data_IF_388424946576
#
_entry.id   IF_388424946576
#
_cell.length_a   1.000
_cell.length_b   1.000
_cell.length_c   1.000
_cell.angle_alpha   90.00
_cell.angle_beta   90.00
_cell.angle_gamma   90.00
#
_symmetry.space_group_name_H-M   'P 1'
#
loop_
_entity.id
_entity.type
_entity.pdbx_description
1 polymer ?
#
# COMPACT_ATOMS: atom_id res chain seq x y z
N UNK A 1 8.48 -29.00 8.86
CA UNK A 1 8.60 -27.78 7.38
C UNK A 1 8.73 -29.02 6.26
N UNK A 2 7.98 -28.25 5.19
CA UNK A 2 7.97 -29.27 4.07
C UNK A 2 8.82 -28.31 2.95
N UNK A 3 9.37 -29.35 2.36
CA UNK A 3 10.99 -29.05 1.04
C UNK A 3 10.31 -29.64 0.12
N UNK A 4 10.87 -28.51 -0.92
CA UNK A 4 11.02 -28.61 -2.39
C UNK A 4 12.51 -29.28 -3.24
N UNK A 5 12.31 -30.26 -3.64
CA UNK A 5 13.72 -30.35 -4.14
C UNK A 5 13.81 -30.79 -5.36
N UNK A 6 13.96 -30.11 -6.10
CA UNK A 6 14.72 -30.14 -7.58
C UNK A 6 15.57 -30.87 -8.13
N UNK A 7 15.47 -32.81 -8.10
CA UNK A 7 16.56 -33.46 -8.75
C UNK A 7 16.17 -34.05 -10.13
N UNK A 8 17.19 -33.66 -11.00
CA UNK A 8 17.24 -34.06 -12.63
C UNK A 8 16.28 -33.48 -13.35
N UNK A 9 16.01 -32.24 -13.11
CA UNK A 9 14.56 -31.97 -13.83
C UNK A 9 13.24 -32.04 -13.74
N UNK A 10 13.03 -33.20 -12.24
CA UNK A 10 11.77 -33.27 -11.78
C UNK A 10 11.57 -32.30 -10.58
N UNK A 11 10.22 -32.00 -10.31
CA UNK A 11 9.83 -31.37 -8.74
C UNK A 11 9.62 -32.46 -8.00
N UNK A 12 10.39 -32.85 -6.77
CA UNK A 12 9.82 -33.72 -5.93
C UNK A 12 9.88 -33.21 -4.56
N UNK A 13 8.52 -33.15 -3.95
CA UNK A 13 8.21 -33.05 -3.12
C UNK A 13 8.21 -33.84 -1.88
N UNK A 14 9.54 -33.36 -0.40
CA UNK A 14 10.22 -34.15 0.13
C UNK A 14 9.08 -34.06 1.51
N UNK A 15 8.75 -34.11 1.91
CA UNK A 15 8.10 -33.69 3.55
C UNK A 15 9.09 -34.22 4.81
N UNK A 16 9.41 -33.27 5.37
CA UNK A 16 9.94 -33.48 6.81
C UNK A 16 9.47 -33.07 7.82
N UNK A 17 9.28 -33.80 8.78
CA UNK A 17 8.73 -33.31 10.37
C UNK A 17 9.85 -33.51 11.52
N UNK A 18 10.03 -32.32 11.49
CA UNK A 18 11.02 -31.38 12.59
C UNK A 18 10.44 -31.31 13.98
N UNK A 19 11.13 -31.57 15.18
CA UNK A 19 10.75 -31.33 16.52
C UNK A 19 11.18 -29.58 16.62
N UNK A 20 11.16 -29.50 18.45
CA UNK A 20 11.06 -27.90 18.24
C UNK A 20 12.91 -27.84 18.42
N UNK A 21 13.66 -28.93 18.38
CA UNK A 21 15.17 -28.32 17.79
C UNK A 21 15.36 -28.05 16.62
N UNK A 22 14.79 -28.69 15.64
CA UNK A 22 14.57 -28.81 14.33
C UNK A 22 15.53 -30.00 13.48
N UNK A 23 15.26 -31.70 14.78
CA UNK A 23 15.76 -32.37 14.49
C UNK A 23 14.63 -33.85 14.00
N UNK A 24 15.45 -34.04 12.88
CA UNK A 24 13.75 -34.75 11.63
C UNK A 24 13.44 -35.90 12.62
N UNK A 25 11.62 -36.29 13.28
CA UNK A 25 11.28 -36.93 13.62
C UNK A 25 10.92 -37.99 12.64
N UNK A 26 11.68 -39.52 13.34
CA UNK A 26 11.30 -40.54 12.47
C UNK A 26 10.13 -41.45 12.76
N UNK A 27 9.87 -41.86 12.11
CA UNK A 27 8.69 -42.84 12.55
C UNK A 27 7.49 -42.18 12.31
N UNK A 28 7.29 -41.58 11.77
CA UNK A 28 5.46 -40.67 11.53
C UNK A 28 5.12 -41.03 10.18
N UNK A 29 3.99 -41.97 10.00
CA UNK A 29 3.30 -41.57 9.09
C UNK A 29 2.77 -40.03 8.32
N UNK A 30 3.73 -39.82 7.58
CA UNK A 30 4.28 -38.35 6.66
C UNK A 30 2.65 -37.84 6.24
N UNK A 31 2.05 -38.90 5.70
CA UNK A 31 0.71 -38.64 4.67
C UNK A 31 -0.44 -38.11 5.82
N UNK A 32 -0.96 -39.42 6.33
CA UNK A 32 -1.82 -38.93 7.65
C UNK A 32 -1.95 -37.71 8.28
N UNK A 33 -0.22 -37.44 8.24
CA UNK A 33 -0.19 -35.87 9.56
C UNK A 33 -0.89 -34.93 8.36
N UNK A 34 0.25 -35.19 7.13
CA UNK A 34 -0.07 -33.64 5.70
C UNK A 34 -1.59 -33.96 5.68
N UNK A 35 -2.29 -34.82 5.41
CA UNK A 35 -3.83 -34.88 5.29
C UNK A 35 -4.87 -34.14 6.44
N UNK A 36 -4.14 -34.47 7.68
CA UNK A 36 -4.77 -33.70 9.04
C UNK A 36 -4.42 -32.32 8.92
N UNK A 37 -3.46 -31.49 8.46
CA UNK A 37 -2.51 -30.56 8.54
C UNK A 37 -3.23 -29.41 7.68
N UNK A 38 -4.06 -30.11 6.59
CA UNK A 38 -4.22 -30.01 5.23
C UNK A 38 -5.68 -29.46 5.96
N UNK A 39 -6.12 -30.45 6.16
CA UNK A 39 -7.94 -30.90 6.71
C UNK A 39 -8.18 -29.63 7.97
N UNK A 40 -7.15 -29.41 8.82
CA UNK A 40 -7.23 -28.43 10.02
C UNK A 40 -7.04 -26.92 9.58
N UNK A 41 -5.93 -27.19 8.18
CA UNK A 41 -5.67 -25.66 7.89
C UNK A 41 -5.76 -25.78 6.30
N UNK A 42 -7.51 -25.99 5.60
CA UNK A 42 -7.50 -25.50 4.36
C UNK A 42 -6.80 -24.56 3.91
N UNK A 43 -6.41 -24.33 2.78
CA UNK A 43 -5.37 -22.86 1.65
C UNK A 43 -6.78 -23.24 0.53
N UNK A 44 -7.49 -21.38 0.85
CA UNK A 44 -8.55 -21.27 -0.63
C UNK A 44 -7.28 -20.15 -1.14
N UNK A 45 -7.05 -20.52 -2.55
CA UNK A 45 -6.31 -19.03 -3.09
C UNK A 45 -7.36 -18.45 -3.82
N UNK A 46 -8.21 -17.66 -3.79
CA UNK A 46 -8.57 -16.39 -4.92
C UNK A 46 -7.61 -15.85 -5.42
N UNK A 47 -7.54 -16.49 -7.02
CA UNK A 47 -6.88 -15.66 -8.28
C UNK A 47 -7.75 -14.55 -8.74
N UNK A 48 -7.18 -13.73 -9.86
CA UNK A 48 -7.61 -12.65 -10.78
C UNK A 48 -8.18 -14.22 -12.00
N UNK A 49 -8.93 -13.99 -12.51
CA UNK A 49 -9.91 -14.98 -13.13
C UNK A 49 -8.94 -14.76 -14.61
N UNK A 50 -7.81 -14.33 -14.91
CA UNK A 50 -6.91 -15.04 -16.16
C UNK A 50 -6.67 -16.66 -16.55
N UNK A 51 -6.24 -17.34 -15.34
CA UNK A 51 -5.74 -18.26 -15.26
C UNK A 51 -6.30 -19.43 -14.85
N UNK A 52 -7.63 -19.86 -15.02
CA UNK A 52 -8.17 -21.12 -14.19
C UNK A 52 -9.25 -21.70 -15.05
N UNK A 53 -8.71 -22.79 -15.72
CA UNK A 53 -9.41 -23.79 -16.20
C UNK A 53 -10.29 -24.94 -15.45
N UNK A 54 -11.65 -24.66 -15.47
CA UNK A 54 -12.37 -25.86 -14.86
C UNK A 54 -12.71 -26.68 -13.72
N UNK A 55 -13.91 -25.30 -13.12
CA UNK A 55 -14.42 -26.42 -11.84
C UNK A 55 -16.00 -26.29 -11.92
N UNK A 56 -16.55 -27.32 -11.66
CA UNK A 56 -18.02 -27.14 -11.82
C UNK A 56 -18.41 -26.89 -10.63
N UNK A 57 -19.94 -26.13 -11.16
CA UNK A 57 -20.63 -25.24 -10.64
C UNK A 57 -21.69 -26.47 -9.34
N UNK A 58 -21.93 -26.59 -8.67
CA UNK A 58 -22.74 -27.16 -8.30
C UNK A 58 -23.95 -26.38 -7.03
N UNK A 59 -25.19 -26.90 -6.97
CA UNK A 59 -26.33 -26.42 -6.51
C UNK A 59 -25.83 -26.57 -4.86
N UNK A 60 -26.14 -25.46 -3.64
CA UNK A 60 -25.43 -25.34 -2.43
C UNK A 60 -26.76 -25.06 -1.42
N UNK A 61 -27.67 -26.50 -0.67
CA UNK A 61 -28.48 -26.02 -0.08
C UNK A 61 -28.03 -25.84 0.84
N UNK A 62 -26.50 -25.83 1.97
CA UNK A 62 -25.57 -25.91 2.82
C UNK A 62 -25.48 -24.26 3.37
N UNK A 63 -25.35 -23.67 2.52
CA UNK A 63 -25.43 -22.17 2.50
C UNK A 63 -26.08 -21.22 2.71
N UNK A 64 -27.29 -21.42 1.94
CA UNK A 64 -28.97 -21.07 2.68
C UNK A 64 -29.27 -21.50 3.86
N UNK A 65 -29.12 -22.67 4.26
CA UNK A 65 -29.14 -23.03 6.03
C UNK A 65 -28.84 -22.33 6.87
N UNK A 66 -26.88 -21.70 6.38
CA UNK A 66 -26.22 -20.93 7.53
C UNK A 66 -27.13 -19.79 7.41
N UNK A 67 -27.34 -19.36 6.01
CA UNK A 67 -27.90 -17.82 6.07
C UNK A 67 -28.12 -17.42 7.01
N UNK A 68 -29.94 -18.34 6.45
CA UNK A 68 -30.88 -18.34 7.96
C UNK A 68 -30.70 -18.83 9.37
N UNK A 69 -30.20 -19.30 9.35
CA UNK A 69 -29.52 -19.59 10.84
C UNK A 69 -28.51 -18.21 11.54
N UNK A 70 -27.65 -17.30 10.55
CA UNK A 70 -27.61 -16.62 10.82
C UNK A 70 -28.21 -15.37 10.92
N UNK A 71 -29.68 -15.33 10.31
CA UNK A 71 -29.91 -13.60 10.14
C UNK A 71 -31.13 -14.02 11.16
N UNK A 72 -31.61 -15.30 11.24
CA UNK A 72 -32.39 -14.77 12.70
C UNK A 72 -31.26 -14.66 14.04
N UNK A 73 -30.09 -15.17 14.10
CA UNK A 73 -29.55 -14.48 15.40
C UNK A 73 -29.00 -13.18 15.17
N UNK A 74 -28.75 -12.80 14.13
CA UNK A 74 -28.43 -11.48 14.66
C UNK A 74 -29.50 -10.53 14.52
N UNK A 75 -31.09 -11.19 14.17
CA UNK A 75 -32.32 -10.11 14.32
C UNK A 75 -32.77 -10.20 15.51
N UNK A 76 -32.12 -11.17 16.67
CA UNK A 76 -32.07 -10.89 17.39
C UNK A 76 -31.34 -9.52 18.75
N UNK A 77 -30.22 -9.67 18.35
CA UNK A 77 -29.17 -8.33 18.28
C UNK A 77 -29.64 -6.93 18.01
N UNK A 78 -30.06 -6.89 16.44
CA UNK A 78 -30.37 -5.68 15.72
C UNK A 78 -31.82 -5.85 15.32
N UNK A 79 -32.31 -4.92 16.44
CA UNK A 79 -33.72 -4.90 16.19
C UNK A 79 -34.23 -3.91 15.04
N UNK A 80 -33.52 -3.16 14.56
CA UNK A 80 -33.40 -2.13 13.60
C UNK A 80 -33.76 -2.66 12.13
N UNK A 81 -33.55 -3.83 11.91
CA UNK A 81 -33.25 -4.67 10.43
C UNK A 81 -34.22 -5.85 10.33
N UNK A 82 -35.00 -5.86 9.76
CA UNK A 82 -36.06 -6.91 9.64
C UNK A 82 -35.06 -8.44 9.33
N UNK A 83 -35.47 -9.39 9.17
CA UNK A 83 -34.83 -10.86 8.71
C UNK A 83 -34.79 -10.84 7.31
N UNK A 84 -35.79 -10.09 6.45
CA UNK A 84 -35.31 -10.08 5.24
C UNK A 84 -34.05 -9.34 4.43
N UNK A 85 -34.11 -8.14 5.38
CA UNK A 85 -32.77 -7.11 4.59
C UNK A 85 -31.59 -7.97 5.29
N UNK A 86 -31.78 -8.61 6.54
CA UNK A 86 -30.33 -9.62 7.03
C UNK A 86 -30.18 -11.07 5.85
N UNK A 87 -31.25 -11.32 5.23
CA UNK A 87 -30.89 -12.30 4.51
C UNK A 87 -30.20 -11.96 3.06
N UNK A 88 -31.09 -10.72 2.55
CA UNK A 88 -30.51 -9.75 1.45
C UNK A 88 -28.79 -9.87 1.81
N UNK A 89 -28.76 -8.95 2.65
CA UNK A 89 -27.33 -9.05 2.92
C UNK A 89 -26.42 -9.72 3.09
N UNK A 90 -26.85 -11.17 3.71
CA UNK A 90 -26.01 -12.14 3.80
C UNK A 90 -25.79 -12.66 2.02
N UNK A 91 -27.08 -12.75 1.84
CA UNK A 91 -27.01 -13.30 -0.11
C UNK A 91 -25.78 -12.40 -0.59
N UNK A 92 -25.89 -11.12 -0.45
CA UNK A 92 -24.79 -10.40 -1.05
C UNK A 92 -23.39 -10.73 -0.97
N UNK A 93 -23.13 -10.99 0.79
CA UNK A 93 -22.22 -11.10 0.77
C UNK A 93 -21.84 -12.38 0.07
N UNK A 94 -22.27 -13.80 -0.09
CA UNK A 94 -22.58 -14.79 -0.49
C UNK A 94 -21.76 -14.50 -1.48
N UNK A 95 -22.56 -13.92 -2.43
CA UNK A 95 -22.25 -13.76 -4.06
C UNK A 95 -21.05 -12.94 -4.58
N UNK A 96 -20.92 -12.31 -3.73
CA UNK A 96 -19.31 -11.64 -3.81
C UNK A 96 -18.32 -12.27 -3.26
N UNK A 97 -18.50 -13.16 -2.80
CA UNK A 97 -17.39 -14.07 -2.65
C UNK A 97 -17.77 -15.12 -3.60
N UNK A 98 -18.65 -15.76 -4.15
CA UNK A 98 -18.58 -16.42 -5.42
C UNK A 98 -18.26 -16.06 -6.31
N UNK A 99 -18.04 -14.33 -6.22
CA UNK A 99 -17.94 -13.81 -7.97
C UNK A 99 -16.30 -13.64 -7.37
N UNK A 100 -14.94 -13.78 -6.41
CA UNK A 100 -14.13 -14.00 -6.45
C UNK A 100 -13.87 -15.16 -6.66
N UNK A 101 -14.12 -16.24 -6.58
CA UNK A 101 -13.97 -17.74 -6.70
C UNK A 101 -14.55 -18.30 -8.23
N UNK A 102 -15.54 -17.92 -8.54
CA UNK A 102 -15.79 -18.08 -10.47
C UNK A 102 -14.76 -18.03 -11.41
N UNK A 103 -14.42 -18.83 -11.64
CA UNK A 103 -13.47 -18.65 -13.29
C UNK A 103 -13.78 -17.81 -14.28
N UNK A 104 -12.99 -17.94 -15.24
CA UNK A 104 -13.13 -16.80 -15.95
C UNK A 104 -14.06 -17.69 -17.04
N UNK A 105 -13.80 -18.01 -17.22
CA UNK A 105 -14.78 -19.23 -18.13
C UNK A 105 -16.22 -19.57 -17.75
N UNK A 106 -16.23 -19.85 -16.57
CA UNK A 106 -17.63 -19.57 -15.94
C UNK A 106 -18.43 -17.91 -16.25
N UNK A 107 -17.48 -17.13 -15.70
CA UNK A 107 -17.95 -15.67 -16.11
C UNK A 107 -18.33 -15.06 -17.41
N UNK A 108 -17.79 -16.14 -18.36
CA UNK A 108 -18.34 -16.06 -19.73
C UNK A 108 -20.12 -16.20 -20.19
N UNK A 109 -19.93 -17.60 -19.07
CA UNK A 109 -21.22 -18.20 -19.28
C UNK A 109 -22.41 -17.64 -18.27
N UNK A 110 -21.82 -16.79 -17.51
CA UNK A 110 -22.97 -16.37 -16.34
C UNK A 110 -23.45 -15.14 -17.33
N UNK A 111 -22.45 -14.54 -17.93
CA UNK A 111 -22.84 -13.25 -18.33
C UNK A 111 -24.47 -13.54 -19.70
N UNK A 112 -24.76 -14.62 -20.05
CA UNK A 112 -25.53 -14.84 -20.90
C UNK A 112 -26.79 -15.85 -19.98
N UNK A 113 -26.61 -16.14 -18.55
CA UNK A 113 -27.72 -16.93 -17.65
C UNK A 113 -27.85 -15.47 -16.82
N UNK A 114 -29.25 -15.89 -16.54
CA UNK A 114 -29.84 -14.37 -15.38
C UNK A 114 -28.67 -14.59 -14.36
N UNK A 115 -27.52 -14.99 -13.76
CA UNK A 115 -27.07 -14.68 -12.84
C UNK A 115 -26.76 -13.40 -12.92
N UNK A 116 -26.97 -12.41 -11.77
CA UNK A 116 -27.44 -11.42 -11.16
C UNK A 116 -25.51 -10.76 -11.25
N UNK A 117 -25.61 -9.87 -12.47
CA UNK A 117 -24.19 -8.95 -12.75
C UNK A 117 -23.98 -8.36 -10.84
N UNK A 118 -22.65 -7.94 -10.76
CA UNK A 118 -21.74 -7.39 -9.77
C UNK A 118 -23.33 -6.45 -8.67
N UNK A 119 -23.19 -6.59 -7.30
CA UNK A 119 -24.44 -6.57 -6.13
C UNK A 119 -24.75 -4.49 -7.02
N UNK A 120 -26.08 -4.48 -7.14
CA UNK A 120 -26.12 -2.88 -7.60
C UNK A 120 -26.21 -2.04 -6.19
N UNK A 121 -25.89 -0.53 -6.35
CA UNK A 121 -25.55 0.88 -4.93
C UNK A 121 -26.97 -0.15 -4.03
N UNK A 122 -27.64 -0.17 -4.30
CA UNK A 122 -28.63 -0.87 -3.06
C UNK A 122 -28.20 -2.02 -2.56
N UNK A 123 -27.43 -3.16 -3.19
CA UNK A 123 -26.96 -4.06 -2.36
C UNK A 123 -25.69 -3.40 -1.33
N UNK A 124 -25.33 -2.46 -1.95
CA UNK A 124 -23.96 -2.25 -0.86
C UNK A 124 -24.49 -1.49 -0.11
N UNK A 125 -25.40 -0.59 0.38
CA UNK A 125 -26.17 -0.40 1.69
C UNK A 125 -26.32 -1.36 2.25
N UNK A 126 -26.68 -2.51 1.81
CA UNK A 126 -27.00 -3.77 2.53
C UNK A 126 -25.63 -4.26 3.42
N UNK A 127 -24.68 -4.59 2.36
CA UNK A 127 -23.52 -5.21 3.14
C UNK A 127 -22.85 -4.12 4.35
N UNK A 128 -22.66 -2.65 3.72
CA UNK A 128 -22.60 -1.62 4.88
C UNK A 128 -23.11 -1.64 6.04
N UNK A 129 -24.55 -2.46 6.37
CA UNK A 129 -25.58 -2.22 7.51
C UNK A 129 -24.89 -3.97 8.12
N UNK A 130 -24.53 -4.86 7.48
CA UNK A 130 -24.16 -5.90 7.67
C UNK A 130 -22.73 -6.04 8.66
N UNK A 131 -22.07 -5.20 7.92
CA UNK A 131 -20.54 -4.79 8.52
C UNK A 131 -20.38 -4.16 10.11
N UNK A 132 -21.43 -2.71 9.92
CA UNK A 132 -22.09 -2.44 11.22
C UNK A 132 -22.15 -3.37 12.13
N UNK A 133 -22.94 -4.31 12.07
CA UNK A 133 -23.42 -5.15 12.93
C UNK A 133 -22.81 -6.08 13.41
N UNK A 134 -21.85 -6.38 12.62
CA UNK A 134 -20.93 -7.26 12.68
C UNK A 134 -19.59 -6.70 13.56
N UNK A 135 -19.35 -5.36 13.26
CA UNK A 135 -18.23 -5.06 13.93
C UNK A 135 -18.66 -4.71 15.17
N UNK A 136 -19.82 -4.39 15.62
CA UNK A 136 -20.55 -4.03 17.28
C UNK A 136 -20.63 -5.47 18.42
N UNK A 137 -20.78 -6.57 17.50
CA UNK A 137 -21.23 -8.37 17.96
C UNK A 137 -19.76 -9.08 18.13
N UNK A 138 -18.83 -9.01 19.08
CA UNK A 138 -17.66 -10.44 19.49
C UNK A 138 -18.30 -11.44 19.52
N UNK A 139 -19.48 -11.98 19.15
CA UNK A 139 -19.90 -13.50 19.24
C UNK A 139 -18.95 -14.60 18.39
N UNK A 140 -18.93 -15.75 19.52
CA UNK A 140 -18.43 -17.02 18.90
C UNK A 140 -18.97 -17.45 17.73
N UNK A 141 -20.86 -17.73 18.12
CA UNK A 141 -21.81 -18.01 17.35
C UNK A 141 -21.58 -17.52 15.89
N UNK A 142 -21.42 -16.09 16.06
CA UNK A 142 -21.86 -15.63 14.52
C UNK A 142 -20.36 -15.99 13.68
N UNK A 143 -19.27 -15.94 14.00
CA UNK A 143 -18.21 -15.72 13.55
C UNK A 143 -18.35 -17.96 13.16
N UNK A 144 -18.99 -18.29 14.35
CA UNK A 144 -19.27 -20.22 13.62
C UNK A 144 -19.75 -20.28 12.34
N UNK A 145 -21.31 -19.54 12.16
CA UNK A 145 -21.98 -19.50 11.37
C UNK A 145 -21.63 -18.87 10.11
N UNK A 146 -20.27 -17.45 10.08
CA UNK A 146 -19.75 -16.96 8.98
C UNK A 146 -18.99 -17.87 8.17
N UNK A 147 -18.13 -18.34 9.10
CA UNK A 147 -17.74 -19.56 8.45
C UNK A 147 -18.64 -20.93 7.76
N UNK A 148 -19.68 -21.59 8.67
CA UNK A 148 -20.40 -22.17 7.79
C UNK A 148 -20.57 -21.72 6.86
N UNK A 149 -20.83 -20.60 6.21
CA UNK A 149 -21.16 -20.04 4.74
C UNK A 149 -20.06 -19.98 4.08
N UNK A 150 -19.03 -19.87 4.74
CA UNK A 150 -18.14 -19.87 3.42
C UNK A 150 -17.52 -20.86 3.53
N UNK A 151 -17.37 -21.85 4.36
CA UNK A 151 -17.16 -23.44 4.57
C UNK A 151 -18.08 -23.89 3.05
N UNK A 152 -18.99 -23.43 3.08
CA UNK A 152 -20.15 -24.24 2.18
C UNK A 152 -19.32 -23.82 0.93
N UNK A 153 -19.34 -22.90 0.36
CA UNK A 153 -18.69 -21.84 -0.32
C UNK A 153 -17.21 -23.14 -0.82
N UNK A 154 -16.59 -23.02 0.23
CA UNK A 154 -15.22 -23.60 -0.21
C UNK A 154 -15.34 -25.46 -0.63
N UNK A 155 -16.64 -26.05 -0.13
CA UNK A 155 -16.74 -27.31 -0.01
C UNK A 155 -17.26 -28.29 -1.28
N UNK A 156 -18.07 -26.55 -2.07
CA UNK A 156 -18.14 -26.94 -3.49
C UNK A 156 -17.58 -26.54 -4.74
N UNK A 157 -16.46 -26.02 -4.06
CA UNK A 157 -15.47 -25.67 -4.73
C UNK A 157 -14.24 -26.85 -5.25
N UNK A 158 -14.03 -27.36 -3.86
CA UNK A 158 -12.48 -28.11 -3.85
C UNK A 158 -13.35 -29.52 -3.21
N UNK A 159 -14.45 -30.32 -2.98
CA UNK A 159 -14.87 -31.41 -2.73
C UNK A 159 -14.32 -31.96 -1.18
N UNK A 160 -13.54 -31.44 -0.43
CA UNK A 160 -13.33 -31.91 1.08
C UNK A 160 -13.92 -31.70 1.48
N UNK A 161 -14.08 -32.33 2.58
CA UNK A 161 -14.61 -31.82 3.97
C UNK A 161 -13.75 -31.19 4.90
N UNK A 162 -14.28 -30.01 5.26
CA UNK A 162 -13.42 -29.13 6.35
C UNK A 162 -13.67 -29.85 7.70
N UNK A 163 -12.69 -29.61 8.41
CA UNK A 163 -12.52 -30.41 9.80
C UNK A 163 -13.23 -29.28 10.83
N UNK A 164 -13.85 -29.90 11.59
CA UNK A 164 -14.67 -28.34 12.51
C UNK A 164 -14.04 -27.07 12.92
N UNK A 165 -12.58 -28.09 13.74
CA UNK A 165 -11.60 -26.78 14.08
C UNK A 165 -10.74 -26.55 13.24
N UNK A 166 -11.17 -26.28 11.97
CA UNK A 166 -10.31 -25.75 10.88
C UNK A 166 -9.71 -24.17 11.19
N UNK A 167 -9.16 -23.43 10.62
CA UNK A 167 -8.65 -22.21 10.70
C UNK A 167 -7.98 -21.87 9.12
N UNK A 168 -8.83 -21.73 8.45
CA UNK A 168 -8.52 -21.56 6.44
C UNK A 168 -7.73 -20.46 7.11
N UNK A 169 -6.85 -20.24 5.68
CA UNK A 169 -5.86 -19.41 5.13
C UNK A 169 -6.40 -19.16 3.63
N UNK A 170 -6.74 -17.76 3.85
CA UNK A 170 -7.27 -17.38 2.38
C UNK A 170 -5.76 -16.30 2.10
N UNK A 171 -5.66 -16.38 0.89
CA UNK A 171 -4.70 -16.43 -0.12
C UNK A 171 -5.25 -15.18 -1.67
N UNK A 172 -5.70 -14.24 -1.50
CA UNK A 172 -6.33 -13.16 -2.47
C UNK A 172 -4.92 -12.64 -3.57
N UNK A 173 -5.02 -12.60 -4.16
CA UNK A 173 -4.14 -12.13 -5.35
C UNK A 173 -4.89 -10.73 -6.16
N UNK A 174 -4.35 -9.56 -6.16
CA UNK A 174 -4.61 -8.28 -6.21
C UNK A 174 -6.37 -8.17 -6.88
N UNK A 175 -6.60 -8.38 -5.56
CA UNK A 175 -8.27 -8.01 -5.55
C UNK A 175 -8.96 -7.15 -5.70
N UNK A 176 -8.44 -5.95 -5.94
CA UNK A 176 -9.04 -4.88 -6.84
C UNK A 176 -8.76 -5.24 -8.03
N UNK A 177 -8.08 -5.89 -8.64
CA UNK A 177 -7.93 -5.38 -10.37
C UNK A 177 -9.04 -5.38 -10.94
N UNK A 178 -10.73 -6.09 -10.29
CA UNK A 178 -11.65 -5.81 -10.93
C UNK A 178 -13.16 -5.14 -10.46
N UNK A 179 -12.74 -4.73 -9.25
CA UNK A 179 -13.44 -4.00 -8.77
C UNK A 179 -13.52 -2.60 -8.12
N UNK A 180 -14.63 -2.17 -8.26
CA UNK A 180 -14.42 -0.27 -7.89
C UNK A 180 -13.67 -0.09 -6.61
N UNK A 181 -13.83 0.58 -6.30
CA UNK A 181 -13.06 1.02 -4.73
C UNK A 181 -13.47 0.98 -3.57
N UNK A 182 -15.01 1.41 -3.80
CA UNK A 182 -16.10 1.60 -2.61
C UNK A 182 -16.28 0.30 -2.49
N UNK A 183 -16.43 -0.76 -3.49
CA UNK A 183 -16.93 -2.15 -3.23
C UNK A 183 -15.97 -3.14 -2.61
N UNK A 184 -14.50 -2.59 -3.12
CA UNK A 184 -13.72 -3.43 -2.79
C UNK A 184 -13.20 -3.01 -1.22
N UNK A 185 -13.66 -1.78 -0.50
CA UNK A 185 -13.45 -1.14 0.64
C UNK A 185 -14.53 -2.13 1.98
N UNK A 186 -15.64 -1.83 1.02
CA UNK A 186 -16.67 -2.71 2.05
C UNK A 186 -17.12 -4.18 2.31
N UNK A 187 -16.32 -4.91 1.07
CA UNK A 187 -16.08 -6.20 1.24
C UNK A 187 -15.18 -6.35 1.88
N UNK A 188 -13.61 -6.07 1.99
CA UNK A 188 -12.67 -5.75 2.47
C UNK A 188 -13.21 -5.58 4.07
N UNK A 189 -13.72 -4.56 4.43
CA UNK A 189 -14.39 -4.40 6.04
C UNK A 189 -15.21 -6.07 6.35
N UNK A 190 -16.13 -6.54 5.61
CA UNK A 190 -16.72 -8.11 5.89
C UNK A 190 -15.68 -8.75 6.24
N UNK A 191 -14.40 -9.02 5.24
CA UNK A 191 -13.23 -10.37 4.92
C UNK A 191 -12.47 -9.94 6.58
N UNK A 192 -12.38 -8.84 6.84
CA UNK A 192 -11.72 -8.46 8.46
C UNK A 192 -12.66 -9.55 9.46
N UNK A 193 -13.72 -9.78 9.60
CA UNK A 193 -14.60 -9.96 10.49
C UNK A 193 -14.31 -11.81 10.58
N UNK A 194 -13.82 -12.07 8.91
CA UNK A 194 -14.03 -13.24 8.67
C UNK A 194 -12.79 -13.97 9.81
N UNK A 195 -12.78 -15.19 10.51
CA UNK A 195 -11.94 -16.06 11.19
C UNK A 195 -10.83 -17.21 10.33
N UNK A 196 -10.39 -16.31 9.79
CA UNK A 196 -9.41 -16.83 8.65
C UNK A 196 -7.69 -16.36 8.66
N UNK A 197 -6.97 -17.09 8.50
CA UNK A 197 -5.45 -16.28 8.04
C UNK A 197 -5.56 -15.59 6.84
N UNK A 198 -5.31 -14.53 6.28
CA UNK A 198 -5.97 -13.95 5.29
C UNK A 198 -4.11 -13.15 4.98
N UNK A 199 -3.82 -13.81 3.46
CA UNK A 199 -2.51 -13.19 2.92
C UNK A 199 -3.25 -12.42 1.78
N UNK A 200 -2.78 -11.25 1.22
CA UNK A 200 -3.34 -10.26 0.26
C UNK A 200 -1.83 -9.69 -0.44
N UNK A 201 -1.82 -9.86 -2.13
CA UNK A 201 -1.15 -9.58 -2.98
C UNK A 201 -1.91 -8.35 -3.20
N UNK A 202 -0.85 -6.93 -3.15
CA UNK A 202 -1.80 -6.19 -3.81
C UNK A 202 -0.81 -4.88 -4.49
N UNK A 203 -1.51 -4.10 -5.49
CA UNK A 203 -0.75 -2.87 -6.13
C UNK A 203 -1.46 -1.80 -5.80
N UNK A 204 -2.24 -1.73 -5.24
CA UNK A 204 -3.65 -0.58 -4.82
C UNK A 204 -3.11 0.34 -3.32
N UNK A 205 -3.16 1.60 -3.77
CA UNK A 205 -2.87 2.43 -2.38
C UNK A 205 -4.07 2.06 -1.38
N UNK A 206 -5.16 2.03 -2.66
CA UNK A 206 -6.41 2.25 -1.67
C UNK A 206 -6.60 0.80 -1.07
N UNK A 207 -6.63 0.07 -1.18
CA UNK A 207 -6.43 -1.00 -0.39
C UNK A 207 -5.28 -1.31 0.75
N UNK A 208 -4.38 -0.57 0.22
CA UNK A 208 -3.54 -0.22 1.82
C UNK A 208 -3.84 0.04 2.72
N UNK A 209 -4.74 1.29 2.55
CA UNK A 209 -4.70 1.71 3.39
C UNK A 209 -6.08 1.68 4.47
N UNK A 210 -6.62 0.39 3.84
CA UNK A 210 -7.32 -0.51 4.79
C UNK A 210 -6.60 -0.84 6.12
N UNK A 211 -5.43 -1.15 5.93
CA UNK A 211 -4.65 -2.29 7.04
C UNK A 211 -3.47 -1.22 7.55
N UNK A 212 -3.67 -1.99 9.35
CA UNK A 212 -2.40 -1.45 9.62
C UNK A 212 -1.07 -1.73 9.47
N UNK A 213 0.01 -0.63 9.35
CA UNK A 213 1.20 -0.51 8.75
C UNK A 213 2.51 -1.90 9.40
N UNK A 214 1.87 -2.34 10.41
CA UNK A 214 2.23 -4.05 11.13
C UNK A 214 1.81 -5.16 10.32
N UNK A 215 0.52 -4.85 9.47
CA UNK A 215 0.52 -6.10 8.52
C UNK A 215 0.71 -6.21 7.24
N UNK A 216 1.24 -4.81 6.56
CA UNK A 216 1.87 -4.18 5.78
C UNK A 216 3.49 -4.84 5.54
N UNK A 217 3.49 -5.93 4.23
CA UNK A 217 4.76 -6.42 4.27
C UNK A 217 5.67 -6.04 2.72
N UNK A 218 6.12 -5.19 2.37
CA UNK A 218 6.50 -4.74 1.19
C UNK A 218 7.71 -5.61 0.36
N UNK A 219 7.36 -6.26 -0.67
CA UNK A 219 8.49 -6.97 -1.24
C UNK A 219 9.36 -6.76 -2.09
N UNK A 220 10.70 -7.03 -1.69
CA UNK A 220 11.94 -6.60 -2.73
C UNK A 220 12.13 -7.60 -3.63
N UNK A 221 12.49 -7.47 -4.61
CA UNK A 221 13.01 -8.36 -5.41
C UNK A 221 14.53 -8.16 -5.64
N UNK A 222 15.33 -9.05 -5.02
CA UNK A 222 16.77 -8.86 -5.32
C UNK A 222 17.39 -9.85 -6.38
N UNK A 223 18.48 -9.90 -6.66
CA UNK A 223 19.10 -11.16 -7.78
C UNK A 223 19.39 -12.26 -6.54
N UNK A 224 19.64 -12.25 -5.44
CA UNK A 224 19.42 -13.53 -4.83
C UNK A 224 17.71 -14.01 -4.18
N UNK A 225 16.71 -13.44 -4.77
CA UNK A 225 15.74 -13.92 -4.14
C UNK A 225 14.27 -12.66 -3.70
N UNK A 226 13.61 -12.98 -2.87
CA UNK A 226 12.81 -11.92 -2.34
C UNK A 226 13.02 -11.87 -1.08
N UNK A 227 13.12 -10.94 -0.86
CA UNK A 227 13.01 -10.11 1.05
C UNK A 227 11.65 -9.54 1.04
N UNK A 228 10.87 -10.02 2.08
CA UNK A 228 10.13 -9.00 2.69
C UNK A 228 10.37 -8.15 3.85
N UNK A 229 9.66 -6.76 3.75
CA UNK A 229 9.93 -6.11 4.74
C UNK A 229 8.88 -5.86 5.55
N UNK A 230 8.99 -5.03 6.63
CA UNK A 230 7.90 -4.93 7.80
C UNK A 230 8.53 -4.56 8.84
N UNK A 231 7.42 -3.26 9.52
CA UNK A 231 7.52 -2.72 10.83
C UNK A 231 7.81 -3.60 11.76
N UNK A 232 7.76 -4.97 12.26
CA UNK A 232 6.75 -5.52 12.95
C UNK A 232 6.17 -4.73 14.09
N UNK A 233 5.94 -5.71 15.19
CA UNK A 233 4.93 -5.38 16.28
C UNK A 233 5.59 -4.04 17.25
N UNK A 234 6.64 -3.88 17.37
CA UNK A 234 8.08 -3.00 17.97
C UNK A 234 8.44 -1.91 17.43
N UNK A 235 8.26 -1.91 16.19
CA UNK A 235 9.04 -1.14 15.03
C UNK A 235 9.15 0.10 15.25
N UNK A 236 8.04 0.75 15.43
CA UNK A 236 8.10 2.23 15.72
C UNK A 236 7.21 2.53 16.71
N UNK A 237 7.27 3.70 17.26
CA UNK A 237 6.89 4.36 18.42
C UNK A 237 5.34 4.42 18.41
N UNK A 238 4.24 4.82 19.01
CA UNK A 238 2.94 5.26 18.86
C UNK A 238 2.87 6.25 18.25
N UNK A 239 3.72 7.19 18.47
CA UNK A 239 3.48 8.89 17.91
C UNK A 239 3.83 8.85 16.31
N UNK A 240 5.17 8.15 16.08
CA UNK A 240 5.71 7.67 14.74
C UNK A 240 4.73 6.75 13.71
N UNK A 241 3.95 6.17 14.37
CA UNK A 241 3.14 5.32 13.53
C UNK A 241 1.93 5.80 13.49
N UNK A 242 1.07 6.87 14.24
CA UNK A 242 0.39 7.66 13.74
C UNK A 242 0.80 8.52 13.38
N UNK A 243 1.51 9.05 12.80
CA UNK A 243 2.30 10.29 12.24
C UNK A 243 2.19 9.89 10.49
N UNK A 244 3.16 8.34 10.94
CA UNK A 244 3.51 7.10 8.94
C UNK A 244 1.84 7.42 8.63
N UNK A 245 0.86 6.67 9.49
CA UNK A 245 -0.69 6.43 8.84
C UNK A 245 -1.54 7.59 8.68
N UNK A 246 -1.21 8.62 9.20
CA UNK A 246 -1.79 9.74 8.61
C UNK A 246 -1.10 10.37 7.39
N UNK A 247 -0.09 10.60 7.44
CA UNK A 247 0.44 11.20 5.98
C UNK A 247 1.33 10.69 5.08
N UNK A 248 1.43 9.49 5.15
CA UNK A 248 2.09 8.72 4.01
C UNK A 248 0.88 7.36 3.90
N UNK A 249 0.02 6.38 4.62
CA UNK A 249 -1.04 5.71 4.21
C UNK A 249 -2.46 6.30 3.79
N UNK A 250 -2.78 7.28 4.76
CA UNK A 250 -4.42 7.52 4.57
C UNK A 250 -3.87 8.87 3.08
N UNK A 251 -2.27 9.34 2.85
CA UNK A 251 -2.41 10.49 1.87
C UNK A 251 -1.88 10.77 0.69
N UNK A 252 -1.01 9.48 0.88
CA UNK A 252 0.23 8.97 -0.27
C UNK A 252 0.51 7.58 -0.08
N UNK A 253 -0.88 6.97 0.22
CA UNK A 253 -0.36 5.58 0.20
C UNK A 253 0.67 4.94 -1.09
N UNK A 254 0.58 5.58 -2.22
CA UNK A 254 1.54 5.07 -3.22
C UNK A 254 2.75 5.05 -3.02
N UNK A 255 3.30 6.08 -2.05
CA UNK A 255 4.26 6.08 -1.67
C UNK A 255 5.09 5.04 -1.13
N UNK A 256 4.15 4.29 -0.60
CA UNK A 256 4.79 2.77 -0.02
C UNK A 256 5.43 1.44 -1.13
N UNK A 257 4.45 1.94 -2.55
CA UNK A 257 5.63 1.31 -3.64
C UNK A 257 6.93 1.66 -4.25
N UNK A 258 7.35 2.95 -3.66
CA UNK A 258 8.16 3.64 -3.74
C UNK A 258 9.55 2.78 -3.80
N UNK A 259 10.56 3.08 -4.78
CA UNK A 259 11.86 2.18 -4.40
C UNK A 259 12.65 2.98 -3.53
N UNK A 260 12.54 4.56 -3.70
CA UNK A 260 13.18 5.75 -2.86
C UNK A 260 12.52 6.91 -2.75
N UNK A 261 12.47 7.90 -1.54
CA UNK A 261 11.85 8.80 -1.16
C UNK A 261 12.49 9.94 -1.44
N UNK A 262 12.32 11.03 -2.11
CA UNK A 262 13.29 12.17 -1.85
C UNK A 262 12.50 12.92 -0.96
N UNK A 263 13.08 13.45 0.12
CA UNK A 263 12.35 14.08 1.17
C UNK A 263 12.87 15.49 1.22
N UNK A 264 11.77 16.48 1.46
CA UNK A 264 11.95 17.87 1.31
C UNK A 264 11.17 18.72 2.38
N UNK A 265 11.83 19.79 2.87
CA UNK A 265 10.94 20.15 3.43
C UNK A 265 9.63 20.87 3.79
N UNK A 266 8.88 21.16 2.54
CA UNK A 266 7.46 21.79 2.16
C UNK A 266 6.70 20.84 0.94
N UNK A 267 5.47 21.44 0.78
CA UNK A 267 4.74 20.67 -0.24
C UNK A 267 5.40 21.94 -1.57
N UNK A 268 5.55 22.93 -1.28
CA UNK A 268 5.80 23.80 -2.53
C UNK A 268 7.43 23.47 -3.12
N UNK A 269 8.17 22.49 -2.63
CA UNK A 269 9.53 22.40 -3.07
C UNK A 269 8.95 20.87 -4.06
N UNK A 270 7.87 19.95 -3.12
CA UNK A 270 7.24 18.99 -3.53
C UNK A 270 7.35 19.22 -5.49
N UNK A 271 6.04 20.09 -5.42
CA UNK A 271 5.86 20.70 -6.63
C UNK A 271 6.79 21.21 -7.55
N UNK A 272 7.59 21.85 -6.88
CA UNK A 272 8.62 22.85 -7.61
C UNK A 272 9.93 21.67 -8.06
N UNK A 273 10.26 20.74 -7.83
CA UNK A 273 11.30 19.86 -8.03
C UNK A 273 10.88 18.95 -8.77
N UNK A 274 9.78 18.67 -8.34
CA UNK A 274 9.04 17.38 -9.76
C UNK A 274 9.33 18.05 -10.90
N UNK A 275 8.62 19.41 -11.11
CA UNK A 275 8.03 20.06 -12.52
C UNK A 275 9.97 20.40 -12.99
N UNK A 276 10.91 20.71 -12.06
CA UNK A 276 12.65 21.22 -12.55
C UNK A 276 12.95 19.85 -13.16
N UNK A 277 12.89 18.63 -12.57
CA UNK A 277 13.18 17.17 -12.85
C UNK A 277 12.60 16.80 -14.16
N UNK A 278 11.10 17.02 -14.68
CA UNK A 278 10.70 16.60 -16.08
C UNK A 278 11.56 17.52 -16.82
N UNK A 279 11.86 18.76 -16.39
CA UNK A 279 12.35 19.60 -17.64
C UNK A 279 13.07 19.76 -17.83
N UNK A 280 14.41 18.79 -16.64
CA UNK A 280 15.48 18.91 -17.04
C UNK A 280 15.82 16.80 -17.60
N UNK A 281 14.94 16.15 -17.94
CA UNK A 281 14.64 15.00 -18.63
C UNK A 281 14.91 14.16 -17.55
N UNK A 282 14.62 14.27 -16.17
CA UNK A 282 14.73 13.14 -15.17
C UNK A 282 13.27 12.69 -14.45
N UNK A 283 12.15 11.56 -15.36
CA UNK A 283 11.55 11.01 -15.18
C UNK A 283 11.05 10.61 -13.40
N UNK A 284 11.43 11.37 -12.82
CA UNK A 284 11.05 10.66 -11.18
C UNK A 284 10.44 9.21 -10.87
N UNK A 285 9.42 9.43 -11.70
CA UNK A 285 7.93 8.49 -10.97
C UNK A 285 8.37 7.40 -11.47
N UNK A 286 8.84 7.37 -13.12
CA UNK A 286 9.04 6.27 -13.76
C UNK A 286 10.38 5.73 -13.15
N UNK A 287 11.47 6.17 -12.31
CA UNK A 287 12.21 5.54 -11.67
C UNK A 287 11.97 5.25 -10.08
N UNK A 288 10.60 4.97 -10.02
CA UNK A 288 10.12 4.71 -8.34
C UNK A 288 10.35 5.79 -7.71
N UNK A 289 10.34 7.10 -8.11
CA UNK A 289 10.93 7.61 -6.87
C UNK A 289 9.39 8.34 -6.23
N UNK A 290 9.61 8.76 -5.19
CA UNK A 290 8.42 9.75 -4.42
C UNK A 290 9.20 11.02 -3.88
N UNK A 291 8.56 12.03 -4.00
CA UNK A 291 9.05 13.58 -3.72
C UNK A 291 7.61 13.41 -2.04
N UNK A 292 8.35 13.66 -1.15
CA UNK A 292 7.55 13.45 0.28
C UNK A 292 8.08 14.18 0.90
N UNK A 293 6.99 15.61 1.55
CA UNK A 293 7.54 16.59 2.70
C UNK A 293 7.03 16.00 3.84
N UNK A 294 8.42 16.27 4.88
CA UNK A 294 8.42 15.97 6.16
C UNK A 294 8.19 16.91 7.20
N UNK A 295 7.81 18.43 6.91
CA UNK A 295 6.94 19.63 7.54
C UNK A 295 6.19 18.87 9.00
N UNK A 296 5.45 18.12 8.00
CA UNK A 296 4.16 17.39 9.12
C UNK A 296 4.09 16.56 9.85
N UNK A 297 4.96 15.90 9.40
CA UNK A 297 5.30 13.89 9.47
C UNK A 297 6.68 14.41 10.44
N UNK A 298 7.41 14.79 10.16
CA UNK A 298 8.68 14.89 10.52
C UNK A 298 9.60 14.08 9.98
N UNK A 299 11.20 14.45 9.91
CA UNK A 299 12.01 13.61 9.27
C UNK A 299 12.61 12.19 9.74
N UNK A 300 12.53 12.11 11.04
CA UNK A 300 12.94 10.87 11.61
C UNK A 300 12.35 9.87 11.71
N UNK A 301 10.54 10.26 11.81
CA UNK A 301 9.71 9.21 11.74
C UNK A 301 9.63 8.66 10.39
N UNK A 302 9.93 9.01 9.18
CA UNK A 302 10.06 8.88 7.69
C UNK A 302 11.51 7.76 7.72
N UNK A 303 12.35 8.77 7.99
CA UNK A 303 13.61 7.92 7.44
C UNK A 303 13.52 6.53 8.39
N UNK A 304 12.97 6.29 9.95
CA UNK A 304 13.26 5.29 10.50
C UNK A 304 11.88 4.37 9.66
N UNK A 305 10.89 4.54 9.26
CA UNK A 305 9.80 3.89 8.87
C UNK A 305 10.50 3.05 7.45
N UNK A 306 11.56 4.60 6.24
CA UNK A 306 11.81 3.60 5.22
C UNK A 306 12.81 2.92 5.43
N UNK A 307 13.45 2.55 6.36
CA UNK A 307 14.62 2.22 6.83
C UNK A 307 14.18 0.72 6.71
N UNK A 308 12.73 0.19 8.00
CA UNK A 308 12.39 -0.94 7.98
C UNK A 308 11.76 -1.15 6.67
N UNK A 309 11.20 -0.76 5.69
CA UNK A 309 10.31 -1.53 5.15
C UNK A 309 11.52 -1.13 3.48
N UNK A 310 12.87 -0.97 3.79
CA UNK A 310 13.41 -1.24 2.84
C UNK A 310 13.59 -0.40 1.61
N UNK A 311 12.98 1.19 1.94
CA UNK A 311 12.81 1.70 0.88
C UNK A 311 13.84 3.21 1.37
N UNK A 312 14.49 3.48 -0.25
CA UNK A 312 15.80 4.32 -0.06
C UNK A 312 15.32 5.29 0.40
N UNK A 313 16.01 6.40 0.85
CA UNK A 313 15.70 8.03 0.92
C UNK A 313 16.99 8.84 0.79
N UNK A 314 16.30 9.90 0.24
CA UNK A 314 17.42 11.33 0.04
C UNK A 314 16.87 12.16 0.80
N UNK A 315 17.34 13.06 1.37
CA UNK A 315 16.79 14.34 2.13
C UNK A 315 17.54 15.48 1.07
N UNK A 316 16.67 16.59 0.59
CA UNK A 316 17.18 18.20 0.14
C UNK A 316 16.54 19.02 1.57
N UNK A 317 17.47 19.43 2.40
CA UNK A 317 17.01 20.46 3.08
C UNK A 317 17.59 21.84 2.68
N UNK A 318 17.21 22.93 3.44
CA UNK A 318 17.49 24.53 3.37
C UNK A 318 18.69 24.82 3.83
N UNK A 319 19.26 25.95 3.55
CA UNK A 319 20.53 26.46 4.39
C UNK A 319 20.34 27.00 5.59
N UNK A 320 19.47 27.28 6.15
CA UNK A 320 18.81 27.65 7.72
C UNK A 320 19.28 26.78 8.85
N UNK A 321 18.52 27.37 10.13
CA UNK A 321 19.14 27.10 11.22
C UNK A 321 18.11 25.61 11.21
N UNK A 322 17.00 25.52 10.65
CA UNK A 322 16.07 24.39 10.80
C UNK A 322 16.78 22.94 10.26
N UNK A 323 17.47 23.44 8.68
CA UNK A 323 17.61 22.39 7.89
C UNK A 323 19.13 22.12 8.34
N UNK A 324 20.05 22.99 8.96
CA UNK A 324 21.17 22.33 9.47
C UNK A 324 20.73 20.93 10.75
N UNK A 325 19.89 21.44 11.25
CA UNK A 325 19.39 20.54 12.60
C UNK A 325 18.90 19.39 11.79
N UNK A 326 18.00 19.25 10.69
CA UNK A 326 17.24 18.14 9.69
C UNK A 326 18.77 17.75 8.84
N UNK A 327 19.97 18.04 8.76
CA UNK A 327 21.05 17.85 8.25
C UNK A 327 21.53 16.66 9.54
N UNK A 328 21.53 16.94 10.72
CA UNK A 328 22.23 16.47 11.72
C UNK A 328 21.36 15.26 12.24
N UNK A 329 19.94 15.57 11.69
CA UNK A 329 19.23 14.07 11.97
C UNK A 329 19.36 13.03 11.03
N UNK A 330 19.98 13.28 9.55
CA UNK A 330 19.72 12.25 8.67
C UNK A 330 21.64 11.64 8.92
N UNK A 331 22.62 12.57 9.68
CA UNK A 331 24.03 12.23 9.83
C UNK A 331 23.61 10.90 10.60
N UNK A 332 22.35 11.34 11.95
CA UNK A 332 22.43 10.36 12.44
C UNK A 332 21.54 9.26 12.65
N UNK A 333 21.10 9.01 11.48
CA UNK A 333 20.46 7.82 10.91
C UNK A 333 20.75 6.85 10.01
N UNK A 334 22.04 7.87 9.13
CA UNK A 334 22.88 6.89 8.09
C UNK A 334 23.42 5.35 8.12
N UNK A 335 22.83 4.71 7.66
CA UNK A 335 23.56 3.06 7.76
C UNK A 335 25.76 3.66 8.18
N UNK A 336 25.67 2.40 8.78
CA UNK A 336 26.96 2.52 9.63
C UNK A 336 28.06 2.47 8.16
N UNK A 337 29.08 2.86 8.58
CA UNK A 337 30.42 3.18 7.22
C UNK A 337 29.78 3.88 6.21
N UNK A 338 28.65 4.75 6.29
CA UNK A 338 28.46 5.60 4.96
C UNK A 338 28.42 7.20 5.01
N UNK A 339 28.85 7.61 4.04
CA UNK A 339 29.26 9.08 4.15
C UNK A 339 27.21 9.59 3.97
N UNK A 340 27.00 10.45 4.84
CA UNK A 340 25.51 11.74 4.97
C UNK A 340 25.54 12.33 3.40
N UNK A 341 26.54 12.43 3.12
CA UNK A 341 26.61 13.61 1.34
C UNK A 341 26.07 11.95 0.28
N UNK A 342 25.75 10.91 0.20
CA UNK A 342 24.88 10.28 -0.35
C UNK A 342 23.72 10.54 0.38
N UNK A 343 23.46 10.47 0.88
CA UNK A 343 21.50 10.57 1.42
C UNK A 343 21.47 12.13 1.52
N UNK A 344 22.12 13.02 1.29
CA UNK A 344 21.82 14.25 1.70
C UNK A 344 22.73 15.59 0.97
N UNK A 345 21.51 16.22 0.34
CA UNK A 345 21.86 17.94 -0.06
C UNK A 345 21.38 19.14 1.02
N UNK A 346 22.09 19.45 1.71
CA UNK A 346 21.87 21.02 1.96
C UNK A 346 22.19 22.44 0.64
N UNK A 347 21.11 23.26 0.33
CA UNK A 347 21.35 24.37 -0.23
C UNK A 347 22.35 24.99 0.60
N UNK A 348 22.87 25.69 -0.37
CA UNK A 348 23.79 26.90 0.36
C UNK A 348 23.00 27.76 0.56
N UNK A 349 22.13 28.14 -0.09
CA UNK A 349 21.09 29.92 0.34
C UNK A 349 20.43 29.03 1.76
N UNK A 350 19.79 30.33 2.14
CA UNK A 350 18.50 30.13 3.44
C UNK A 350 17.29 29.28 3.13
N UNK A 351 16.79 28.92 2.11
CA UNK A 351 15.86 28.44 1.41
C UNK A 351 15.72 28.07 -0.33
N UNK A 352 14.98 27.35 -0.25
CA UNK A 352 14.67 27.20 -2.17
C UNK A 352 14.47 28.66 -2.75
N UNK A 353 13.61 29.11 -2.20
CA UNK A 353 13.07 30.48 -3.47
C UNK A 353 14.50 31.71 -2.97
N UNK A 354 15.31 31.62 -2.45
CA UNK A 354 16.32 32.23 -1.86
C UNK A 354 17.80 31.52 -2.92
N UNK A 355 17.54 30.37 -3.40
CA UNK A 355 18.48 29.81 -3.97
C UNK A 355 18.29 30.09 -4.82
N UNK A 356 16.94 29.90 -5.62
CA UNK A 356 16.49 29.98 -6.96
C UNK A 356 16.83 31.60 -7.50
N UNK A 357 16.85 32.35 -6.61
CA UNK A 357 16.54 33.71 -6.87
C UNK A 357 18.43 34.06 -6.85
N UNK A 358 18.80 33.39 -6.50
CA UNK A 358 20.47 33.80 -6.68
C UNK A 358 21.27 32.98 -7.67
N UNK A 359 20.43 31.66 -7.97
CA UNK A 359 20.88 30.77 -9.11
C UNK A 359 20.58 31.35 -10.92
N UNK A 360 19.92 32.15 -11.00
CA UNK A 360 19.40 32.45 -12.23
C UNK A 360 18.04 32.93 -12.72
N UNK A 361 17.49 33.22 -11.76
CA UNK A 361 15.65 33.62 -11.80
C UNK A 361 15.26 34.84 -11.17
N UNK A 362 16.06 35.22 -10.65
CA UNK A 362 16.09 37.23 -10.17
C UNK A 362 15.45 38.03 -10.63
N UNK A 363 15.47 37.95 -11.78
CA UNK A 363 14.89 38.05 -12.79
C UNK A 363 12.87 38.09 -12.74
N UNK A 364 12.60 36.94 -12.84
CA UNK A 364 11.66 36.37 -12.22
C UNK A 364 10.63 36.98 -10.96
N UNK A 365 11.61 37.10 -9.88
CA UNK A 365 11.30 37.82 -8.60
C UNK A 365 10.99 38.78 -8.69
N UNK A 366 12.06 40.03 -9.46
CA UNK A 366 11.97 41.23 -9.46
C UNK A 366 10.61 41.68 -10.31
N UNK A 367 10.02 40.84 -11.56
CA UNK A 367 9.03 41.02 -12.22
C UNK A 367 7.99 40.98 -11.51
N UNK A 368 7.69 39.78 -10.70
CA UNK A 368 6.65 39.70 -9.59
C UNK A 368 6.32 40.99 -8.48
N UNK A 369 8.02 41.14 -7.59
CA UNK A 369 8.09 42.43 -6.82
C UNK A 369 7.81 43.86 -6.98
N UNK A 370 8.29 43.93 -8.35
CA UNK A 370 8.70 45.10 -8.95
C UNK A 370 7.88 46.06 -10.03
N UNK A 371 7.20 44.46 -10.70
CA UNK A 371 7.32 44.90 -12.38
C UNK A 371 8.26 45.60 -13.36
N UNK A 372 9.73 44.99 -12.79
CA UNK A 372 10.86 45.70 -13.77
C UNK A 372 11.92 44.32 -13.34
N UNK A 373 12.93 44.17 -14.21
CA UNK A 373 13.80 43.24 -14.48
C UNK A 373 15.20 43.46 -14.22
N UNK A 374 15.13 45.28 -13.81
CA UNK A 374 16.66 46.06 -13.83
C UNK A 374 16.81 45.84 -12.62
N UNK A 375 18.29 46.39 -12.34
CA UNK A 375 19.00 46.04 -11.04
C UNK A 375 18.30 47.21 -9.93
N UNK A 376 18.25 46.77 -9.06
CA UNK A 376 17.70 47.48 -8.16
C UNK A 376 18.48 47.09 -6.62
N UNK A 377 19.02 47.81 -6.06
CA UNK A 377 19.48 48.55 -4.94
C UNK A 377 18.67 47.82 -3.39
N UNK A 378 18.27 46.52 -3.35
CA UNK A 378 17.42 46.23 -1.81
C UNK A 378 17.66 44.73 -2.14
N UNK A 379 18.20 43.92 -0.51
CA UNK A 379 18.48 43.00 -0.09
C UNK A 379 17.48 42.11 -0.78
N UNK A 380 18.43 40.94 -0.92
CA UNK A 380 17.79 39.74 -1.82
C UNK A 380 16.36 38.99 -0.96
N UNK A 381 16.56 38.89 0.43
CA UNK A 381 15.59 38.57 1.16
C UNK A 381 14.24 39.79 1.28
N UNK A 382 14.30 40.88 1.01
CA UNK A 382 13.27 41.79 0.65
C UNK A 382 12.80 41.52 -0.45
N UNK A 383 13.56 41.32 -1.63
CA UNK A 383 12.85 40.95 -3.32
C UNK A 383 12.11 39.72 -2.77
N UNK A 384 12.25 38.59 -2.35
CA UNK A 384 12.30 37.50 -2.04
C UNK A 384 11.06 37.47 -1.44
N UNK A 385 10.74 37.91 -0.26
CA UNK A 385 9.84 37.97 0.53
C UNK A 385 8.66 39.07 0.12
N UNK A 386 8.90 40.08 -0.62
CA UNK A 386 7.77 40.84 -1.54
C UNK A 386 7.07 39.95 -2.30
N UNK A 387 8.08 38.88 -3.48
CA UNK A 387 7.29 38.88 -4.35
C UNK A 387 6.63 37.51 -3.87
N UNK A 388 6.50 36.61 -2.92
CA UNK A 388 6.12 35.83 -2.32
C UNK A 388 4.40 36.24 -1.33
N UNK A 389 4.90 37.87 -0.49
CA UNK A 389 3.77 38.77 -0.43
C UNK A 389 2.84 38.71 -1.80
N UNK A 390 3.33 38.99 -2.60
CA UNK A 390 2.45 39.52 -3.86
C UNK A 390 1.54 38.62 -4.61
N UNK A 391 2.39 37.48 -4.63
CA UNK A 391 1.67 35.86 -5.24
C UNK A 391 1.49 35.31 -4.60
N UNK A 392 2.17 33.70 -4.32
CA UNK A 392 1.71 32.77 -3.33
C UNK A 392 3.42 32.39 -3.28
N UNK A 393 3.81 30.75 -2.78
CA UNK A 393 4.78 30.35 -2.86
C UNK A 393 4.61 29.20 -4.26
N UNK A 394 3.54 28.78 -4.37
CA UNK A 394 2.83 28.19 -5.08
C UNK A 394 3.21 28.57 -6.71
N UNK A 395 2.79 29.89 -6.25
CA UNK A 395 2.52 30.48 -8.33
C UNK A 395 3.66 31.24 -8.71
N UNK A 396 4.95 31.58 -7.41
CA UNK A 396 6.39 32.20 -7.85
C UNK A 396 6.79 30.30 -8.35
N UNK A 397 6.65 29.30 -7.58
CA UNK A 397 7.36 28.14 -8.37
C UNK A 397 6.95 28.17 -10.03
N UNK A 398 5.38 28.12 -10.06
CA UNK A 398 4.84 27.91 -11.68
C UNK A 398 5.42 29.31 -12.15
N UNK A 399 5.89 30.19 -11.77
CA UNK A 399 6.46 31.17 -12.79
C UNK A 399 8.03 30.60 -12.85
N UNK A 400 8.34 30.44 -12.13
CA UNK A 400 9.94 30.38 -12.29
C UNK A 400 10.10 28.75 -13.30
N UNK A 401 8.92 27.78 -13.19
CA UNK A 401 8.93 26.74 -14.50
C UNK A 401 8.58 27.41 -15.64
N UNK A 402 7.90 28.11 -15.81
CA UNK A 402 7.32 28.58 -17.18
C UNK A 402 8.40 29.45 -17.36
N UNK A 403 9.40 30.01 -16.81
CA UNK A 403 10.40 30.76 -17.22
C UNK A 403 11.63 29.77 -17.67
N UNK A 404 11.83 28.55 -17.44
CA UNK A 404 12.73 27.02 -17.71
C UNK A 404 12.13 26.77 -18.73
N UNK A 405 10.32 26.77 -19.31
CA UNK A 405 10.18 26.46 -20.41
C UNK A 405 11.17 27.15 -21.78
N UNK A 406 11.12 28.29 -21.47
CA UNK A 406 11.01 29.60 -22.14
C UNK A 406 12.52 29.43 -22.90
N UNK A 407 13.31 29.50 -21.45
CA UNK A 407 14.83 29.70 -21.47
C UNK A 407 15.59 28.33 -21.62
N UNK A 408 14.98 26.86 -21.50
CA UNK A 408 15.47 26.03 -21.21
C UNK A 408 16.01 25.37 -19.94
N UNK A 409 16.16 23.81 -19.86
CA UNK A 409 16.49 23.18 -19.16
C UNK A 409 17.79 23.74 -18.49
N UNK A 410 18.59 23.76 -19.20
CA UNK A 410 19.88 24.48 -19.36
C UNK A 410 20.21 25.41 -17.87
N UNK A 411 18.93 26.52 -17.76
CA UNK A 411 18.90 27.10 -16.79
C UNK A 411 18.36 26.58 -15.78
N UNK A 412 18.31 25.39 -15.46
CA UNK A 412 18.20 24.93 -13.93
C UNK A 412 19.36 24.62 -13.37
N UNK A 413 19.52 24.92 -11.70
CA UNK A 413 20.58 24.77 -11.31
C UNK A 413 20.98 23.41 -11.13
N UNK A 414 22.63 23.82 -11.31
CA UNK A 414 23.71 22.22 -11.26
C UNK A 414 23.38 21.11 -10.06
N UNK A 415 23.34 22.10 -8.80
CA UNK A 415 22.61 21.11 -8.15
C UNK A 415 21.82 20.40 -8.03
N UNK A 416 20.44 20.84 -8.13
CA UNK A 416 19.25 19.82 -8.37
C UNK A 416 19.29 19.08 -9.26
N UNK A 417 20.08 19.03 -10.65
CA UNK A 417 20.05 18.30 -11.42
C UNK A 417 20.75 17.20 -10.61
N UNK A 418 22.29 17.88 -10.33
CA UNK A 418 23.21 16.82 -9.46
C UNK A 418 22.35 15.61 -8.43
N UNK A 419 21.05 16.52 -7.44
CA UNK A 419 20.63 15.86 -6.42
C UNK A 419 19.42 15.25 -7.34
N UNK A 420 18.87 15.02 -8.29
CA UNK A 420 17.78 14.47 -9.29
C UNK A 420 18.78 12.92 -9.33
N UNK A 421 19.92 13.08 -9.73
CA UNK A 421 20.89 12.02 -10.57
C UNK A 421 21.25 11.60 -9.26
N UNK A 422 21.59 11.85 -8.48
CA UNK A 422 22.16 10.98 -7.03
C UNK A 422 20.93 9.88 -6.28
N UNK A 423 19.35 10.83 -6.27
CA UNK A 423 18.31 9.55 -6.16
C UNK A 423 18.15 9.15 -6.79
N UNK A 424 18.86 9.03 -8.40
CA UNK A 424 18.52 7.88 -9.03
C UNK A 424 19.15 7.07 -9.11
N UNK A 425 20.48 7.12 -8.71
CA UNK A 425 21.58 6.14 -9.01
C UNK A 425 21.02 5.31 -7.77
N UNK A 426 20.46 6.15 -6.31
CA UNK A 426 20.03 5.09 -5.26
C UNK A 426 18.95 3.88 -5.64
N UNK A 427 18.17 4.24 -6.63
CA UNK A 427 17.02 3.54 -7.25
C UNK A 427 17.70 2.24 -7.57
N UNK A 428 18.84 2.51 -8.59
CA UNK A 428 20.13 1.62 -9.37
C UNK A 428 20.60 0.65 -8.57
N UNK A 429 20.77 0.65 -7.56
CA UNK A 429 22.11 0.00 -6.64
C UNK A 429 21.18 -1.28 -6.29
N UNK A 430 20.42 -1.60 -6.79
CA UNK A 430 19.65 -3.11 -6.37
C UNK A 430 19.02 -3.88 -7.26
N UNK A 431 19.49 -3.89 -8.67
CA UNK A 431 19.10 -4.30 -9.55
C UNK A 431 20.73 -4.76 -10.55
#
# INVERSE_FOLDING_TARGET
>A
MIFTKIIRGFIRTEHQFLDNNGKEIKNVDHYSLIKQLISLNPCMRLKNPVDSSNLPVTNQPLSDYYIQQLSAKLSEHAKQFSNEDLIKSLTTAKALFEYYLADSSTRFRYRNSNIKTIPNSQDWDSLERLNNILDELDDNYIRTMLMGIFGSIFIAHNANQIHPNAIPILVMEEPESQLHPIILSVGFRLLKNFPAQKFITTNSSDLLSLFALKNIYHLIRKPSGIMAMNIGEKGLSRDDNRKIMFHILYRRASAMFARCWLLVEGETEVWLLRELAELSGFHLNAEGIQLIEFAQCGLKPLIRYANKMGIHWYVLTDGDTAGKKYANTVRSLCPEGTSADQFLTVLPSRDIENFMFEHGFSHVYKKIAFNTTDYIDIPVNRIVHKAIKKTSKPDLAIAICDDVRIRGSQTIPKLLKQTFSKVIQLTKQFY
#
